data_IF_474336119626
#
_entry.id   IF_474336119626
#
_cell.length_a   1.000
_cell.length_b   1.000
_cell.length_c   1.000
_cell.angle_alpha   90.00
_cell.angle_beta   90.00
_cell.angle_gamma   90.00
#
_symmetry.space_group_name_H-M   'P 1'
#
loop_
_entity.id
_entity.type
_entity.pdbx_description
1 polymer ?
#
# COMPACT_ATOMS: atom_id res chain seq x y z
N UNK A 1 -8.50 -7.04 -4.60
CA UNK A 1 -8.61 -8.64 -5.48
C UNK A 1 -8.53 -9.81 -3.90
N UNK A 2 -8.98 -10.84 -4.02
CA UNK A 2 -9.21 -12.02 -3.22
C UNK A 2 -8.33 -12.96 -3.96
N UNK A 3 -8.19 -13.63 -3.48
CA UNK A 3 -7.31 -15.64 -4.19
C UNK A 3 -7.86 -16.44 -3.40
N UNK A 4 -8.45 -17.45 -3.88
CA UNK A 4 -9.70 -18.16 -3.81
C UNK A 4 -8.82 -19.10 -3.32
N UNK A 5 -7.18 -19.33 -3.59
CA UNK A 5 -6.73 -20.60 -3.42
C UNK A 5 -6.01 -20.04 -1.52
N UNK A 6 -5.15 -21.23 -0.92
CA UNK A 6 -4.70 -21.30 0.02
C UNK A 6 -3.50 -20.54 0.15
N UNK A 7 -3.09 -18.87 -0.31
CA UNK A 7 -2.21 -18.55 -0.48
C UNK A 7 -2.34 -17.50 0.62
N UNK A 8 -1.40 -17.31 1.75
CA UNK A 8 -1.59 -16.33 2.37
C UNK A 8 -1.12 -14.53 2.17
N UNK A 9 -0.29 -14.17 1.25
CA UNK A 9 0.68 -13.43 0.82
C UNK A 9 1.39 -13.56 -0.22
N UNK A 10 1.71 -12.35 -1.02
CA UNK A 10 2.60 -12.20 -2.12
C UNK A 10 3.84 -12.73 -1.62
N UNK A 11 4.35 -12.80 -0.76
CA UNK A 11 5.60 -13.53 -0.16
C UNK A 11 5.48 -14.85 0.10
N UNK A 12 4.17 -15.63 0.10
CA UNK A 12 4.13 -16.78 0.08
C UNK A 12 3.39 -17.65 -1.52
N UNK A 13 3.12 -16.68 -2.41
CA UNK A 13 2.42 -16.77 -3.65
C UNK A 13 3.60 -17.17 -4.68
N UNK A 14 3.04 -18.47 -5.33
CA UNK A 14 3.82 -18.94 -6.58
C UNK A 14 4.48 -17.43 -7.81
N UNK A 15 5.52 -17.55 -8.83
CA UNK A 15 5.59 -16.79 -9.47
C UNK A 15 4.72 -16.36 -10.82
N UNK A 16 3.80 -17.37 -10.50
CA UNK A 16 2.37 -17.31 -11.44
C UNK A 16 0.96 -16.83 -11.24
N UNK A 17 1.56 -16.66 -9.61
CA UNK A 17 0.20 -15.93 -8.75
C UNK A 17 0.66 -14.67 -8.97
N UNK A 18 1.95 -13.96 -8.36
CA UNK A 18 2.72 -12.96 -8.65
C UNK A 18 2.42 -12.30 -10.10
N UNK A 19 2.78 -13.04 -11.10
CA UNK A 19 2.27 -12.72 -12.72
C UNK A 19 1.03 -12.17 -12.80
N UNK A 20 -0.15 -12.74 -12.30
CA UNK A 20 -1.38 -12.71 -12.24
C UNK A 20 -1.82 -11.49 -12.12
N UNK A 21 -1.34 -11.34 -10.48
CA UNK A 21 -1.20 -10.18 -9.70
C UNK A 21 -0.70 -8.89 -10.38
N UNK A 22 0.24 -9.02 -11.25
CA UNK A 22 0.37 -7.59 -11.87
C UNK A 22 -0.19 -7.39 -13.28
N UNK A 23 -0.78 -8.23 -14.08
CA UNK A 23 -1.68 -8.66 -14.96
C UNK A 23 -3.00 -7.76 -14.58
N UNK A 24 -3.75 -7.96 -13.29
CA UNK A 24 -4.30 -7.37 -12.85
C UNK A 24 -4.35 -6.01 -12.27
N UNK A 25 -3.23 -5.07 -11.75
CA UNK A 25 -3.03 -4.22 -11.50
C UNK A 25 -2.30 -3.09 -12.63
N UNK A 26 -1.85 -3.97 -13.46
CA UNK A 26 -1.90 -3.50 -14.72
C UNK A 26 -3.22 -3.47 -15.54
N UNK A 27 -4.61 -3.96 -16.01
CA UNK A 27 -5.50 -3.84 -15.91
C UNK A 27 -6.30 -2.84 -15.07
N UNK A 28 -6.05 -2.74 -13.63
CA UNK A 28 -6.87 -1.87 -12.76
C UNK A 28 -6.13 -0.75 -13.75
N UNK A 29 -4.93 -0.35 -13.45
CA UNK A 29 -4.35 0.75 -13.26
C UNK A 29 -5.04 1.47 -15.13
N UNK A 30 -4.87 0.78 -15.96
CA UNK A 30 -5.76 1.14 -17.13
C UNK A 30 -7.15 1.89 -17.06
N UNK A 31 -8.14 1.50 -16.09
CA UNK A 31 -9.44 1.67 -15.65
C UNK A 31 -9.24 2.47 -14.72
N UNK A 32 -7.90 2.72 -14.18
CA UNK A 32 -8.41 4.16 -13.75
C UNK A 32 -7.99 5.41 -14.12
N UNK A 33 -6.69 5.10 -14.76
CA UNK A 33 -6.43 6.24 -15.38
C UNK A 33 -7.59 6.57 -16.73
N UNK A 34 -8.50 5.35 -17.24
CA UNK A 34 -9.88 5.90 -18.45
C UNK A 34 -10.85 6.85 -17.38
N UNK A 35 -10.75 6.68 -15.96
CA UNK A 35 -11.84 7.68 -14.89
C UNK A 35 -10.76 8.44 -14.67
N UNK A 36 -9.65 9.12 -15.13
CA UNK A 36 -9.17 10.21 -14.99
C UNK A 36 -8.35 10.28 -13.19
N UNK A 37 -8.06 8.94 -13.03
CA UNK A 37 -7.43 8.85 -11.53
C UNK A 37 -6.32 8.29 -11.95
N UNK A 38 -5.26 7.58 -10.91
CA UNK A 38 -4.38 6.46 -10.76
C UNK A 38 -4.56 5.95 -9.57
N UNK A 39 -3.77 4.54 -10.25
CA UNK A 39 -3.56 3.29 -9.11
C UNK A 39 -2.86 3.19 -7.53
N UNK A 40 -2.89 3.36 -6.14
CA UNK A 40 -2.28 3.11 -5.88
C UNK A 40 -2.76 1.38 -5.17
N UNK A 41 -1.55 0.90 -5.11
CA UNK A 41 -2.15 -1.06 -4.72
C UNK A 41 -1.05 -1.47 -3.62
N UNK A 42 -1.78 -1.73 -2.61
CA UNK A 42 -1.12 -2.28 -1.68
C UNK A 42 -1.80 -3.52 -0.70
N UNK A 43 -0.83 -4.32 0.26
CA UNK A 43 -1.11 -5.47 0.88
C UNK A 43 -0.60 -4.97 2.34
N UNK A 44 -1.82 -5.57 2.72
CA UNK A 44 -1.47 -5.73 4.85
C UNK A 44 -1.33 -7.45 5.01
N UNK A 45 -0.86 -8.11 4.75
CA UNK A 45 -1.00 -8.89 5.36
C UNK A 45 -0.47 -9.23 6.91
N UNK A 46 -1.40 -8.94 7.59
CA UNK A 46 -1.67 -9.22 8.85
C UNK A 46 -3.44 -9.50 9.64
N UNK A 47 -3.08 -10.54 10.71
CA UNK A 47 -4.57 -10.88 11.27
C UNK A 47 -5.68 -11.38 9.30
N UNK A 48 -4.66 -12.00 8.35
CA UNK A 48 -5.42 -12.37 7.16
C UNK A 48 -5.18 -14.38 6.79
N UNK A 49 -5.76 -14.79 6.41
CA UNK A 49 -5.69 -15.98 6.14
C UNK A 49 -5.68 -16.67 4.61
N UNK A 50 -5.99 -15.05 3.89
CA UNK A 50 -5.83 -15.13 2.48
C UNK A 50 -4.89 -13.58 1.62
N UNK A 51 -4.45 -14.20 0.88
CA UNK A 51 -3.99 -12.84 -0.32
C UNK A 51 -4.78 -11.94 -0.56
N UNK A 52 -4.70 -10.25 -0.04
CA UNK A 52 -5.56 -9.47 -0.15
C UNK A 52 -4.63 -8.45 -0.77
N UNK A 53 -4.28 -7.74 -1.96
CA UNK A 53 -3.85 -6.77 -2.89
C UNK A 53 -5.10 -5.91 -2.99
N UNK A 54 -5.13 -5.13 -2.26
CA UNK A 54 -6.08 -3.71 -2.34
C UNK A 54 -5.29 -3.06 -3.53
N UNK A 55 -6.35 -2.30 -4.43
CA UNK A 55 -6.06 -1.53 -5.46
C UNK A 55 -7.06 -0.14 -5.21
N UNK A 56 -6.47 0.83 -4.96
CA UNK A 56 -7.71 1.88 -5.38
C UNK A 56 -7.23 3.13 -5.81
N UNK A 57 -8.33 3.59 -6.70
CA UNK A 57 -8.05 4.69 -7.34
C UNK A 57 -8.01 6.18 -6.52
N UNK A 58 -6.95 7.12 -6.57
CA UNK A 58 -7.15 8.02 -5.97
C UNK A 58 -6.98 9.13 -7.63
N UNK A 59 -6.89 10.23 -7.27
CA UNK A 59 -7.09 11.47 -8.03
C UNK A 59 -5.55 12.13 -8.28
N UNK A 60 -5.52 12.29 -9.63
CA UNK A 60 -4.02 12.33 -10.52
C UNK A 60 -3.46 13.85 -9.28
N UNK A 61 -4.11 14.49 -9.07
CA UNK A 61 -3.73 15.93 -8.07
C UNK A 61 -2.97 14.91 -6.53
N UNK A 62 -3.60 14.00 -6.29
CA UNK A 62 -2.92 13.51 -4.79
C UNK A 62 -1.76 12.87 -5.29
N UNK A 63 -1.56 12.44 -6.38
CA UNK A 63 -0.34 11.44 -6.60
C UNK A 63 1.17 12.37 -5.69
N UNK A 64 1.68 13.32 -5.78
CA UNK A 64 2.76 13.94 -5.97
C UNK A 64 2.90 13.76 -3.71
N UNK A 65 1.19 14.22 -3.19
CA UNK A 65 1.87 14.57 -2.15
C UNK A 65 1.20 12.97 -1.29
N UNK A 66 1.13 11.72 -2.05
CA UNK A 66 0.71 10.92 -1.49
C UNK A 66 1.95 10.09 -0.80
N UNK A 67 3.18 10.04 -1.10
CA UNK A 67 4.12 8.95 -0.30
C UNK A 67 4.38 10.14 0.96
N UNK A 68 4.48 11.40 1.25
CA UNK A 68 4.39 11.88 1.74
C UNK A 68 3.01 12.04 3.07
N UNK A 69 2.30 11.80 2.59
CA UNK A 69 1.13 11.37 3.15
C UNK A 69 0.95 10.11 3.88
N UNK A 70 1.78 9.00 3.55
CA UNK A 70 1.94 8.02 4.32
C UNK A 70 3.01 7.52 5.25
N UNK A 71 4.36 8.14 5.28
CA UNK A 71 5.18 9.04 6.02
C UNK A 71 4.99 9.57 7.16
N UNK A 72 4.01 11.03 6.88
CA UNK A 72 3.63 11.26 8.03
C UNK A 72 2.11 10.27 9.02
N UNK A 73 1.60 9.84 8.07
CA UNK A 73 0.51 9.27 9.09
C UNK A 73 0.97 8.29 9.38
N UNK A 74 2.14 7.25 9.14
CA UNK A 74 2.80 6.39 10.32
C UNK A 74 3.88 6.95 10.98
N UNK A 75 4.00 7.76 11.27
CA UNK A 75 5.11 8.63 12.01
C UNK A 75 3.91 9.17 13.70
N UNK A 76 2.42 9.50 12.94
CA UNK A 76 1.57 9.90 13.78
C UNK A 76 1.35 8.64 14.60
N UNK A 77 0.98 7.44 13.78
CA UNK A 77 1.12 6.14 14.28
C UNK A 77 2.01 5.27 15.10
N UNK A 78 3.09 5.99 15.07
CA UNK A 78 4.12 5.46 15.73
C UNK A 78 5.11 4.00 14.88
N UNK A 79 4.86 3.98 14.03
CA UNK A 79 4.89 3.22 12.41
C UNK A 79 6.09 3.52 11.63
N UNK A 80 7.27 3.06 11.51
CA UNK A 80 8.28 3.33 10.63
C UNK A 80 8.02 2.19 9.11
N UNK A 81 7.98 3.48 8.26
CA UNK A 81 7.97 2.95 6.90
C UNK A 81 9.10 3.13 6.23
N UNK A 82 10.13 1.74 5.32
CA UNK A 82 10.96 2.02 4.76
C UNK A 82 10.58 2.64 3.55
N UNK A 83 11.64 3.28 2.85
CA UNK A 83 11.01 3.22 1.19
C UNK A 83 12.32 2.39 0.70
N UNK A 84 11.46 1.61 -0.69
CA UNK A 84 12.06 0.63 -0.92
C UNK A 84 12.81 1.00 -2.57
N UNK A 85 13.79 0.96 -2.93
CA UNK A 85 14.74 0.56 -3.99
C UNK A 85 13.64 -0.50 -5.16
N UNK A 86 13.82 0.33 -5.85
CA UNK A 86 13.42 -0.67 -7.19
C UNK A 86 13.59 -1.85 -7.76
N UNK A 87 14.91 -2.15 -7.44
CA UNK A 87 15.49 -3.30 -7.63
C UNK A 87 15.50 -4.65 -6.38
N UNK A 88 14.40 -4.01 -5.13
CA UNK A 88 14.38 -4.69 -3.81
C UNK A 88 13.12 -5.50 -3.72
N UNK A 89 13.11 -7.08 -3.58
CA UNK A 89 12.08 -7.90 -3.48
C UNK A 89 11.37 -7.81 -2.32
N UNK A 90 10.27 -8.49 -2.17
CA UNK A 90 9.07 -8.79 -0.86
C UNK A 90 10.03 -9.86 0.05
N UNK A 91 10.23 -10.90 -0.79
CA UNK A 91 10.89 -12.61 -0.31
C UNK A 91 12.09 -12.00 0.05
N UNK A 92 13.09 -10.91 -0.25
CA UNK A 92 14.47 -10.79 0.42
C UNK A 92 14.10 -10.11 2.20
N UNK A 93 13.00 -9.39 2.43
CA UNK A 93 12.79 -8.10 3.19
C UNK A 93 12.00 -9.02 4.31
N UNK A 94 11.12 -10.54 4.18
CA UNK A 94 10.42 -11.02 4.89
C UNK A 94 10.07 -12.19 4.68
N UNK A 95 9.99 -13.17 6.12
CA UNK A 95 10.03 -14.57 5.64
C UNK A 95 8.58 -14.69 5.28
N UNK A 96 7.78 -15.76 4.61
CA UNK A 96 6.77 -16.84 4.11
C UNK A 96 5.95 -16.56 5.70
N UNK A 97 4.89 -15.99 6.20
CA UNK A 97 3.82 -15.68 7.25
C UNK A 97 4.06 -14.96 8.04
N UNK A 98 5.26 -14.28 8.20
CA UNK A 98 5.81 -13.21 8.64
C UNK A 98 4.58 -11.71 8.12
N UNK A 99 4.56 -11.03 9.19
CA UNK A 99 3.11 -9.92 9.04
C UNK A 99 4.11 -8.75 8.29
N UNK A 100 3.36 -8.43 7.69
CA UNK A 100 3.80 -6.31 6.90
C UNK A 100 3.22 -6.15 6.23
N UNK A 101 3.14 -4.71 5.66
CA UNK A 101 2.87 -3.64 5.09
C UNK A 101 3.15 -3.68 4.16
N UNK A 102 3.04 -3.48 2.50
CA UNK A 102 3.84 -3.03 1.65
C UNK A 102 2.70 -2.15 1.06
N UNK A 103 3.20 -1.17 0.36
CA UNK A 103 2.24 -0.31 -0.79
C UNK A 103 3.44 0.24 -1.88
N UNK A 104 2.35 0.36 -3.42
CA UNK A 104 3.51 0.31 -4.58
C UNK A 104 2.59 1.63 -4.82
N UNK A 105 2.98 2.83 -4.95
CA UNK A 105 2.72 4.28 -5.03
C UNK A 105 2.42 4.62 -7.05
N UNK A 106 1.75 5.56 -7.55
CA UNK A 106 1.47 5.39 -9.08
C UNK A 106 2.77 6.13 -9.36
N UNK A 107 3.68 6.42 -8.72
CA UNK A 107 4.97 7.57 -8.74
C UNK A 107 6.38 5.75 -9.06
N UNK A 108 5.62 4.95 -9.19
CA UNK A 108 6.52 3.75 -8.74
C UNK A 108 7.33 3.49 -7.16
N UNK A 109 6.99 4.40 -6.42
CA UNK A 109 7.34 4.43 -5.06
C UNK A 109 7.07 3.42 -4.61
N UNK A 110 8.22 2.66 -3.38
CA UNK A 110 7.31 1.58 -2.78
C UNK A 110 7.99 1.99 -1.45
N UNK A 111 6.65 1.77 -0.46
CA UNK A 111 7.12 2.00 0.96
C UNK A 111 6.51 0.31 1.96
N UNK A 112 7.39 -0.01 2.84
CA UNK A 112 7.06 -1.54 3.87
C UNK A 112 7.80 -1.08 5.14
N UNK A 113 6.75 -2.02 5.72
CA UNK A 113 7.45 -2.47 7.04
C UNK A 113 6.48 -3.81 7.89
N UNK A 114 7.82 -4.01 8.88
CA UNK A 114 7.30 -5.17 9.28
C UNK A 114 6.77 -5.13 11.11
N UNK A 115 6.20 -3.49 11.16
CA UNK A 115 5.79 -3.21 12.32
C UNK A 115 4.48 -3.23 12.65
N UNK A 116 3.92 -4.56 12.51
CA UNK A 116 2.50 -4.80 12.36
C UNK A 116 1.39 -5.22 13.78
N UNK A 117 2.63 -4.87 15.10
CA UNK A 117 2.13 -5.07 16.19
C UNK A 117 0.99 -3.88 16.42
N UNK A 118 -0.25 -4.04 16.71
CA UNK A 118 -1.27 -3.10 16.76
C UNK A 118 -1.24 -2.42 15.42
N UNK A 119 -1.25 -2.67 14.48
CA UNK A 119 -1.13 -2.00 12.90
C UNK A 119 -2.65 -1.64 12.56
N UNK A 120 -2.75 -0.77 12.36
CA UNK A 120 -4.05 -0.11 12.04
C UNK A 120 -4.63 -0.74 10.94
N UNK A 121 -6.00 -1.71 10.79
CA UNK A 121 -6.30 -2.13 10.04
C UNK A 121 -6.95 -1.30 8.69
N UNK A 122 -7.40 -0.40 8.68
CA UNK A 122 -7.54 0.81 7.70
C UNK A 122 -6.77 1.85 7.06
N UNK A 123 -4.92 1.55 7.81
CA UNK A 123 -4.25 2.56 7.41
C UNK A 123 -4.03 3.19 6.08
N UNK A 124 -4.27 2.37 5.15
CA UNK A 124 -3.59 2.61 3.81
C UNK A 124 -4.97 3.11 3.25
N UNK A 125 -6.14 2.77 3.52
CA UNK A 125 -6.98 3.50 3.13
C UNK A 125 -7.82 4.57 3.52
N UNK A 126 -7.30 4.88 4.65
CA UNK A 126 -7.71 6.38 5.70
C UNK A 126 -6.84 7.53 4.62
N UNK A 127 -5.66 7.02 4.93
CA UNK A 127 -4.63 7.37 3.57
C UNK A 127 -5.39 7.84 2.40
N UNK A 128 -5.55 6.82 2.17
CA UNK A 128 -5.77 7.08 0.43
C UNK A 128 -7.17 8.08 -0.07
N UNK A 129 -8.06 7.67 1.24
CA UNK A 129 -8.91 8.40 0.76
C UNK A 129 -9.19 9.99 1.25
N UNK A 130 -8.54 10.35 2.24
CA UNK A 130 -8.72 11.50 2.51
C UNK A 130 -7.40 12.44 1.23
N UNK A 131 -8.42 13.63 1.17
CA UNK A 131 -7.68 14.75 0.09
C UNK A 131 -6.29 14.93 0.73
N UNK A 132 -5.40 15.55 -0.06
CA UNK A 132 -4.27 16.47 0.64
C UNK A 132 -4.42 17.75 1.73
N UNK A 133 -6.02 18.40 1.11
CA UNK A 133 -6.18 19.33 1.84
C UNK A 133 -6.44 19.26 3.36
N UNK A 134 -6.89 17.95 3.45
CA UNK A 134 -7.07 17.39 5.15
C UNK A 134 -6.03 16.85 5.71
N UNK A 135 -5.09 16.87 5.40
CA UNK A 135 -3.60 16.68 5.77
C UNK A 135 -3.07 17.77 6.16
N UNK A 136 -3.25 18.79 5.35
CA UNK A 136 -2.54 20.61 5.43
C UNK A 136 -3.48 20.96 6.34
N UNK A 137 -4.40 20.52 7.00
CA UNK A 137 -5.68 21.13 7.62
C UNK A 137 -5.09 20.54 9.42
N UNK A 138 -5.03 19.11 9.09
CA UNK A 138 -4.14 17.99 10.60
C UNK A 138 -3.13 19.40 11.02
N UNK A 139 -1.91 19.26 10.18
CA UNK A 139 -0.81 20.31 10.43
C UNK A 139 -0.63 21.16 11.24
N UNK A 140 -1.88 22.10 11.02
CA UNK A 140 -1.92 23.42 11.52
C UNK A 140 -2.55 23.45 12.96
N UNK A 141 -3.40 22.00 13.46
CA UNK A 141 -4.05 22.16 14.57
C UNK A 141 -2.98 21.51 15.92
N UNK A 142 -1.77 20.74 15.10
CA UNK A 142 -0.76 20.52 15.96
C UNK A 142 0.32 21.42 16.25
N UNK A 143 0.30 22.74 15.89
CA UNK A 143 0.96 23.67 15.28
C UNK A 143 0.69 24.74 16.97
N UNK A 144 -0.50 24.37 17.54
CA UNK A 144 -0.20 25.47 18.84
C UNK A 144 -0.16 24.68 20.33
#
# INVERSE_FOLDING_TARGET
>A
MLFTGHIQSLVAASDEVRNEVEKFKSAFTLAADKAGKSLVCFERNYRTQHLQVQMVPIPKSSVKALRGAFLNAASLAGIELVVLDQSEQLGDLVNEGCPYFFVEMPDGSRLFTRQMKNFPLQFAREVSSISPAHWAALRIQDSF
#
